data_IF_440738209414
#
_entry.id   IF_440738209414
#
_cell.length_a   1.000
_cell.length_b   1.000
_cell.length_c   1.000
_cell.angle_alpha   90.00
_cell.angle_beta   90.00
_cell.angle_gamma   90.00
#
_symmetry.space_group_name_H-M   'P 1'
#
loop_
_entity.id
_entity.type
_entity.pdbx_description
1 polymer ?
#
# COMPACT_ATOMS: atom_id res chain seq x y z
N UNK A 1 78.35 1.85 40.83
CA UNK A 1 77.86 0.98 39.82
C UNK A 1 76.32 0.40 40.07
N UNK A 2 76.04 0.13 38.58
CA UNK A 2 74.41 -0.23 38.19
C UNK A 2 73.33 1.26 38.52
N UNK A 3 73.27 2.06 37.67
CA UNK A 3 72.02 3.00 37.55
C UNK A 3 70.55 1.99 37.33
N UNK A 4 69.62 2.50 37.95
CA UNK A 4 68.66 2.16 38.50
C UNK A 4 67.77 1.88 37.09
N UNK A 5 66.83 0.89 35.96
CA UNK A 5 66.23 1.05 35.22
C UNK A 5 65.42 1.82 35.13
N UNK A 6 65.47 2.50 33.64
CA UNK A 6 64.17 3.19 33.34
C UNK A 6 63.61 2.50 32.03
N UNK A 7 63.71 1.20 32.66
CA UNK A 7 62.54 0.87 31.60
C UNK A 7 60.79 0.40 31.10
N UNK A 8 60.37 0.51 32.81
CA UNK A 8 59.39 0.34 32.97
C UNK A 8 58.36 0.76 32.23
N UNK A 9 58.71 2.36 32.26
CA UNK A 9 58.19 3.61 31.25
C UNK A 9 57.67 3.61 29.99
N UNK A 10 58.29 2.89 29.04
CA UNK A 10 57.84 2.70 27.52
C UNK A 10 56.47 1.53 27.38
N UNK A 11 56.40 0.51 28.32
CA UNK A 11 55.00 -0.51 28.17
C UNK A 11 53.80 0.18 28.72
N UNK A 12 53.72 0.94 29.23
CA UNK A 12 52.57 1.84 29.93
C UNK A 12 52.34 3.40 28.32
N UNK A 13 53.51 3.63 27.96
CA UNK A 13 52.70 4.10 26.55
C UNK A 13 52.28 3.50 25.36
N UNK A 14 52.71 2.67 25.28
CA UNK A 14 52.18 1.47 24.14
C UNK A 14 50.37 1.14 24.74
N UNK A 15 50.41 0.72 25.52
CA UNK A 15 48.97 0.53 26.26
C UNK A 15 48.22 1.82 25.87
N UNK A 16 48.42 3.13 26.20
CA UNK A 16 47.49 3.95 26.39
C UNK A 16 47.31 4.54 25.28
N UNK A 17 48.16 3.87 24.04
CA UNK A 17 48.09 5.11 22.24
C UNK A 17 46.91 3.17 21.49
N UNK A 18 47.30 2.19 22.61
CA UNK A 18 46.21 0.89 21.68
C UNK A 18 44.63 1.09 22.36
N UNK A 19 44.61 1.46 23.81
CA UNK A 19 43.30 2.69 24.53
C UNK A 19 42.57 3.32 23.57
N UNK A 20 43.48 4.74 23.48
CA UNK A 20 43.15 5.72 22.30
C UNK A 20 42.67 5.08 21.10
N UNK A 21 43.13 5.12 20.30
CA UNK A 21 43.23 4.09 19.03
C UNK A 21 41.94 3.12 19.32
N UNK A 22 41.56 2.01 20.22
CA UNK A 22 40.35 1.23 19.94
C UNK A 22 39.14 2.34 20.24
N UNK A 23 39.20 3.15 21.34
CA UNK A 23 37.58 4.77 21.77
C UNK A 23 37.94 5.08 19.99
N UNK A 24 38.76 5.65 19.43
CA UNK A 24 38.65 6.03 18.16
C UNK A 24 37.93 5.28 17.04
N UNK A 25 38.05 3.80 16.90
CA UNK A 25 37.54 3.36 16.02
C UNK A 25 35.81 3.03 16.94
N UNK A 26 35.88 2.68 17.75
CA UNK A 26 34.81 2.29 18.60
C UNK A 26 33.59 4.01 18.22
N UNK A 27 34.41 5.11 18.53
CA UNK A 27 33.15 6.37 18.30
C UNK A 27 33.34 6.13 16.73
N UNK A 28 33.96 5.96 16.05
CA UNK A 28 33.59 6.13 14.10
C UNK A 28 32.63 4.85 14.03
N UNK A 29 32.67 3.49 14.47
CA UNK A 29 31.40 3.03 13.90
C UNK A 29 30.53 2.92 14.51
N UNK A 30 30.15 3.64 15.89
CA UNK A 30 28.99 4.28 16.01
C UNK A 30 28.58 5.78 15.46
N UNK A 31 29.47 6.63 14.66
CA UNK A 31 29.06 7.70 14.36
C UNK A 31 28.05 6.87 12.53
N UNK A 32 29.02 5.68 11.93
CA UNK A 32 28.64 4.95 10.97
C UNK A 32 27.40 4.65 11.00
N UNK A 33 27.19 3.55 12.19
CA UNK A 33 25.60 2.87 12.50
C UNK A 33 24.67 3.96 12.46
N UNK A 34 24.95 5.17 13.40
CA UNK A 34 24.05 5.98 13.14
C UNK A 34 23.92 6.68 11.38
N UNK A 35 24.46 7.27 11.19
CA UNK A 35 24.33 7.51 9.16
C UNK A 35 23.52 6.73 8.61
N UNK A 36 23.79 4.98 8.97
CA UNK A 36 23.53 3.88 8.39
C UNK A 36 22.19 4.19 8.45
N UNK A 37 21.55 4.11 9.58
CA UNK A 37 20.03 4.15 10.40
C UNK A 37 19.10 5.41 9.70
N UNK A 38 20.04 6.35 9.80
CA UNK A 38 19.19 7.21 9.00
C UNK A 38 18.75 7.00 7.38
N UNK A 39 19.88 6.59 6.79
CA UNK A 39 19.67 6.12 5.34
C UNK A 39 18.09 4.92 5.11
N UNK A 40 18.57 3.99 5.99
CA UNK A 40 17.74 2.79 5.94
C UNK A 40 16.01 3.12 6.14
N UNK A 41 16.49 4.38 7.27
CA UNK A 41 14.87 4.82 7.68
C UNK A 41 14.65 5.72 6.33
N UNK A 42 15.08 6.43 5.48
CA UNK A 42 14.68 7.57 4.40
C UNK A 42 14.37 6.06 3.17
N UNK A 43 15.07 4.91 2.89
CA UNK A 43 14.87 4.17 1.96
C UNK A 43 13.29 3.08 2.41
N UNK A 44 13.35 3.27 3.43
CA UNK A 44 12.06 2.38 4.04
C UNK A 44 11.10 2.87 4.22
N UNK A 45 10.82 4.52 4.15
CA UNK A 45 9.82 5.71 4.25
C UNK A 45 9.64 5.70 2.57
N UNK A 46 10.51 5.75 1.48
CA UNK A 46 10.57 5.87 0.60
C UNK A 46 9.84 5.01 -0.27
N UNK A 47 10.46 3.80 -0.13
CA UNK A 47 9.39 2.19 -0.48
C UNK A 47 8.03 2.30 -0.11
N UNK A 48 8.09 2.78 1.26
CA UNK A 48 6.64 2.40 1.92
C UNK A 48 6.02 3.69 0.79
N UNK A 49 6.18 4.52 0.67
CA UNK A 49 5.88 5.52 -0.32
C UNK A 49 5.59 4.97 -1.63
N UNK A 50 6.01 4.24 -2.09
CA UNK A 50 6.11 3.76 -3.45
C UNK A 50 5.28 1.78 -3.42
N UNK A 51 5.00 1.72 -2.36
CA UNK A 51 4.02 0.41 -2.00
C UNK A 51 2.52 1.18 -2.68
N UNK A 52 2.11 0.27 -3.96
CA UNK A 52 0.38 0.46 -4.10
C UNK A 52 -0.13 -0.70 -2.91
N UNK A 53 -1.05 -0.05 -2.06
CA UNK A 53 -1.82 -0.90 -1.21
C UNK A 53 -2.65 -1.40 -2.35
N UNK A 54 -2.49 -3.40 -2.19
CA UNK A 54 -3.22 -4.40 -2.67
C UNK A 54 -4.13 -4.30 -3.10
N UNK A 55 -4.95 -3.78 -2.47
CA UNK A 55 -7.17 -3.20 -2.41
C UNK A 55 -6.77 -1.97 -3.37
N UNK A 56 -6.11 -1.13 -3.02
CA UNK A 56 -6.31 0.11 -4.07
C UNK A 56 -5.96 -0.55 -5.61
N UNK A 57 -4.80 -1.18 -5.84
CA UNK A 57 -4.87 -1.48 -7.07
C UNK A 57 -6.06 -2.48 -7.98
N UNK A 58 -6.44 -3.60 -6.81
CA UNK A 58 -7.96 -4.40 -7.33
C UNK A 58 -8.72 -3.17 -7.59
N UNK A 59 -9.15 -2.41 -6.46
CA UNK A 59 -9.86 -1.45 -6.81
C UNK A 59 -10.16 -0.52 -7.80
N UNK A 60 -9.27 0.07 -8.01
CA UNK A 60 -8.00 1.07 -9.59
C UNK A 60 -8.89 0.09 -10.28
N UNK A 61 -8.31 -1.12 -10.88
CA UNK A 61 -8.29 -1.81 -12.14
C UNK A 61 -10.05 -2.17 -12.12
N UNK A 62 -10.58 -2.88 -11.24
CA UNK A 62 -11.84 -3.53 -11.05
C UNK A 62 -13.10 -1.98 -11.91
N UNK A 63 -12.84 -0.79 -11.08
CA UNK A 63 -13.77 0.43 -11.60
C UNK A 63 -13.33 0.85 -12.89
N UNK A 64 -12.33 1.01 -13.35
CA UNK A 64 -11.78 1.49 -14.76
C UNK A 64 -12.52 -0.13 -15.69
N UNK A 65 -12.30 -0.88 -15.42
CA UNK A 65 -12.94 -2.10 -16.20
C UNK A 65 -14.57 -1.81 -16.50
N UNK A 66 -14.93 -1.76 -15.09
CA UNK A 66 -16.44 -1.35 -14.87
C UNK A 66 -16.80 0.02 -15.75
N UNK A 67 -15.94 0.85 -15.76
CA UNK A 67 -16.41 2.51 -16.35
C UNK A 67 -16.20 1.62 -18.28
N UNK A 68 -15.21 1.13 -18.35
CA UNK A 68 -14.68 0.56 -19.98
C UNK A 68 -16.08 0.15 -20.57
N UNK A 69 -16.51 -0.85 -19.26
CA UNK A 69 -17.89 -1.43 -19.84
C UNK A 69 -19.17 -0.51 -20.29
N UNK A 70 -19.08 0.58 -19.29
CA UNK A 70 -20.51 1.34 -19.35
C UNK A 70 -20.33 1.95 -20.82
N UNK A 71 -19.09 2.21 -21.26
CA UNK A 71 -18.63 3.18 -22.41
C UNK A 71 -18.87 2.67 -23.13
N UNK A 72 -18.35 1.15 -23.75
CA UNK A 72 -18.95 0.46 -24.90
C UNK A 72 -19.81 0.19 -24.53
N UNK A 73 -20.91 0.09 -24.14
CA UNK A 73 -22.17 -0.52 -24.29
C UNK A 73 -23.34 0.39 -24.23
N UNK A 74 -22.79 1.82 -23.77
CA UNK A 74 -24.11 2.76 -23.41
C UNK A 74 -23.39 4.35 -24.88
N UNK A 75 -24.39 3.93 -25.62
CA UNK A 75 -24.02 5.02 -26.63
C UNK A 75 -24.63 6.20 -26.36
N UNK A 76 -25.68 6.45 -25.44
CA UNK A 76 -25.64 8.09 -24.50
C UNK A 76 -25.31 7.27 -23.41
N UNK A 77 -24.42 8.38 -22.48
CA UNK A 77 -23.84 8.41 -20.90
C UNK A 77 -24.77 9.18 -20.04
N UNK A 78 -26.20 8.31 -19.59
CA UNK A 78 -27.40 8.94 -19.21
C UNK A 78 -27.59 7.73 -18.05
N UNK A 79 -28.28 8.00 -16.82
CA UNK A 79 -28.71 6.89 -15.75
C UNK A 79 -29.18 5.84 -15.94
N UNK A 80 -30.37 5.93 -17.12
CA UNK A 80 -31.68 4.89 -17.71
C UNK A 80 -30.83 4.61 -18.43
N UNK A 81 -29.57 4.69 -19.51
CA UNK A 81 -29.24 3.99 -20.21
C UNK A 81 -28.43 2.78 -19.72
N UNK A 82 -27.52 3.41 -18.86
CA UNK A 82 -26.54 2.60 -17.79
C UNK A 82 -27.43 2.03 -17.14
N UNK A 83 -28.46 2.03 -16.00
CA UNK A 83 -29.33 1.81 -15.27
C UNK A 83 -29.97 0.25 -16.17
N UNK A 84 -30.41 0.24 -17.47
CA UNK A 84 -30.93 -0.55 -18.53
C UNK A 84 -29.62 -1.70 -18.90
N UNK A 85 -28.67 -1.39 -19.16
CA UNK A 85 -27.53 -2.01 -19.88
C UNK A 85 -27.18 -2.91 -18.09
N UNK A 86 -26.77 -2.15 -16.67
CA UNK A 86 -26.09 -2.98 -15.79
C UNK A 86 -27.13 -3.99 -15.31
N UNK A 87 -28.69 -3.46 -15.48
CA UNK A 87 -29.80 -4.49 -14.95
C UNK A 87 -29.96 -5.75 -15.68
N UNK A 88 -29.34 -5.45 -16.86
CA UNK A 88 -29.49 -6.75 -17.82
C UNK A 88 -28.40 -7.75 -17.77
N UNK A 89 -27.13 -7.37 -16.67
CA UNK A 89 -26.18 -8.33 -16.22
C UNK A 89 -26.07 -8.94 -15.38
N UNK A 90 -25.61 -10.58 -15.58
CA UNK A 90 -26.14 -11.56 -14.27
C UNK A 90 -24.94 -11.37 -13.94
N UNK A 91 -25.43 -11.41 -12.20
CA UNK A 91 -24.61 -12.06 -10.62
C UNK A 91 -23.20 -11.40 -10.45
N UNK A 92 -22.00 -11.25 -11.66
CA UNK A 92 -20.55 -10.75 -11.07
C UNK A 92 -20.07 -9.99 -12.70
N UNK A 93 -20.23 -8.43 -12.44
CA UNK A 93 -20.20 -7.53 -13.79
C UNK A 93 -18.90 -7.79 -14.26
N UNK A 94 -17.67 -7.47 -13.34
CA UNK A 94 -16.47 -7.37 -13.39
C UNK A 94 -15.79 -8.19 -11.94
N UNK A 95 -14.72 -8.84 -12.74
CA UNK A 95 -13.87 -9.92 -11.57
C UNK A 95 -12.53 -10.14 -11.51
N UNK A 96 -11.54 -9.75 -11.05
CA UNK A 96 -10.03 -9.53 -10.90
C UNK A 96 -9.48 -10.78 -9.44
N UNK A 97 -8.85 -11.85 -10.15
CA UNK A 97 -8.53 -12.45 -9.23
C UNK A 97 -9.66 -13.55 -8.56
N UNK A 98 -9.83 -13.22 -7.23
CA UNK A 98 -11.39 -13.49 -6.82
C UNK A 98 -11.95 -12.52 -6.63
N UNK A 99 -11.71 -11.22 -6.18
CA UNK A 99 -12.44 -9.91 -6.36
C UNK A 99 -13.16 -9.83 -6.95
N UNK A 100 -14.63 -8.76 -7.01
CA UNK A 100 -15.21 -8.96 -7.69
C UNK A 100 -16.74 -7.77 -7.38
N UNK A 101 -17.54 -7.63 -8.89
CA UNK A 101 -18.04 -6.10 -8.66
C UNK A 101 -19.65 -7.01 -8.96
N UNK A 102 -20.40 -6.58 -8.22
CA UNK A 102 -22.14 -6.65 -8.62
C UNK A 102 -22.69 -5.71 -8.48
N UNK A 103 -23.87 -5.91 -8.76
CA UNK A 103 -24.93 -4.59 -8.97
C UNK A 103 -25.71 -5.06 -7.93
N UNK A 104 -26.57 -4.00 -7.06
CA UNK A 104 -27.71 -4.44 -6.32
C UNK A 104 -29.32 -3.75 -6.79
N UNK A 105 -29.93 -4.16 -7.82
CA UNK A 105 -31.17 -3.76 -8.25
C UNK A 105 -32.06 -2.91 -7.39
N UNK A 106 -32.26 -3.66 -6.12
CA UNK A 106 -32.75 -2.89 -5.36
C UNK A 106 -32.68 -1.43 -4.99
N UNK A 107 -31.20 -1.17 -4.65
CA UNK A 107 -30.81 0.22 -4.28
C UNK A 107 -30.14 0.85 -5.27
N UNK A 108 -29.80 0.37 -6.21
CA UNK A 108 -29.46 1.04 -7.59
C UNK A 108 -27.92 1.43 -7.22
N UNK A 109 -26.78 0.48 -6.79
CA UNK A 109 -26.08 0.11 -6.50
C UNK A 109 -24.89 -0.65 -6.49
N UNK A 110 -23.53 -0.47 -6.75
CA UNK A 110 -22.33 -1.69 -6.85
C UNK A 110 -22.00 -1.91 -5.47
N UNK A 111 -21.70 -3.51 -5.33
CA UNK A 111 -21.02 -3.88 -4.32
C UNK A 111 -19.92 -4.34 -4.53
N UNK A 112 -18.76 -4.01 -4.05
CA UNK A 112 -17.40 -4.27 -4.63
C UNK A 112 -16.46 -5.12 -3.57
N UNK A 113 -16.77 -6.04 -3.78
CA UNK A 113 -15.77 -7.16 -2.49
C UNK A 113 -14.53 -7.85 -2.97
N UNK A 114 -14.34 -7.66 -2.01
CA UNK A 114 -12.31 -7.60 -1.88
C UNK A 114 -11.77 -9.05 -1.44
N UNK A 115 -10.99 -9.95 -2.02
CA UNK A 115 -10.46 -10.81 -1.49
C UNK A 115 -8.71 -10.47 -1.49
N UNK A 116 -7.86 -10.55 -0.64
CA UNK A 116 -6.72 -10.71 -0.75
C UNK A 116 -5.97 -12.04 -0.19
N UNK A 117 -5.58 -12.31 -1.65
CA UNK A 117 -5.13 -13.89 -1.50
C UNK A 117 -6.02 -14.86 -1.67
N UNK A 118 -6.46 -15.26 -0.77
CA UNK A 118 -7.40 -16.51 -0.59
C UNK A 118 -8.76 -16.05 0.85
N UNK A 119 -7.88 -15.24 1.03
CA UNK A 119 -9.48 -14.46 2.46
C UNK A 119 -10.05 -13.22 2.23
N UNK A 120 -11.25 -13.31 2.61
CA UNK A 120 -12.09 -12.21 2.10
C UNK A 120 -11.41 -10.57 3.23
N UNK A 121 -11.30 -10.24 2.50
CA UNK A 121 -11.00 -8.67 3.17
C UNK A 121 -12.02 -7.58 3.78
N UNK A 122 -12.92 -6.85 2.64
CA UNK A 122 -14.12 -6.44 2.81
C UNK A 122 -15.01 -5.90 1.62
N UNK A 123 -16.29 -5.56 2.03
CA UNK A 123 -17.16 -5.28 0.72
C UNK A 123 -17.25 -3.62 1.17
N UNK A 124 -17.26 -2.95 -0.37
CA UNK A 124 -17.60 -1.11 -0.48
C UNK A 124 -18.93 -1.38 -1.39
N UNK A 125 -19.75 -0.17 -0.44
CA UNK A 125 -20.63 0.01 -1.63
C UNK A 125 -20.47 1.10 -2.16
N UNK A 126 -21.05 1.13 -3.54
CA UNK A 126 -20.55 2.73 -4.48
C UNK A 126 -22.01 2.81 -4.87
N UNK A 127 -22.05 3.74 -5.18
CA UNK A 127 -22.89 4.90 -6.19
C UNK A 127 -22.19 5.46 -7.56
N UNK A 128 -23.08 5.58 -8.60
CA UNK A 128 -22.50 5.92 -9.66
C UNK A 128 -23.52 7.65 -9.79
N UNK A 129 -22.64 8.10 -10.48
CA UNK A 129 -23.36 9.81 -10.43
C UNK A 129 -22.80 10.33 -11.99
N UNK A 130 -23.94 10.78 -13.02
CA UNK A 130 -23.24 11.00 -14.02
C UNK A 130 -23.21 12.71 -14.06
N UNK A 131 -21.97 13.10 -14.90
CA UNK A 131 -21.79 14.78 -14.93
C UNK A 131 -21.67 14.82 -16.12
N UNK A 132 -21.34 15.77 -16.98
CA UNK A 132 -21.42 16.30 -18.55
C UNK A 132 -20.83 14.73 -18.99
N UNK A 133 -21.64 13.67 -19.34
CA UNK A 133 -21.15 12.48 -19.79
C UNK A 133 -20.39 11.99 -19.11
N UNK A 134 -19.78 11.90 -18.15
CA UNK A 134 -19.02 11.00 -17.74
C UNK A 134 -19.43 10.43 -16.15
N UNK A 135 -19.10 9.58 -16.04
CA UNK A 135 -19.41 8.44 -15.03
C UNK A 135 -18.55 8.37 -13.88
N UNK A 136 -18.67 8.75 -12.61
CA UNK A 136 -18.13 9.28 -10.99
C UNK A 136 -18.69 7.84 -10.30
N UNK A 137 -18.15 7.24 -9.77
CA UNK A 137 -18.06 6.19 -8.53
C UNK A 137 -17.64 6.91 -7.42
N UNK A 138 -18.93 7.28 -6.35
CA UNK A 138 -18.59 7.28 -5.26
C UNK A 138 -18.72 6.07 -3.92
N UNK A 139 -18.01 6.05 -3.25
CA UNK A 139 -17.99 5.07 -2.13
C UNK A 139 -18.91 5.62 -1.23
N UNK A 140 -20.24 4.94 -0.67
CA UNK A 140 -20.88 5.09 0.72
C UNK A 140 -20.25 4.75 1.75
N UNK A 141 -20.38 3.38 1.58
CA UNK A 141 -20.12 2.43 2.85
C UNK A 141 -19.20 1.30 2.59
N UNK A 142 -18.77 0.77 4.10
CA UNK A 142 -17.73 -0.11 3.67
C UNK A 142 -18.13 -1.07 4.95
N UNK A 143 -17.96 -2.32 4.97
CA UNK A 143 -18.07 -3.62 5.58
C UNK A 143 -16.77 -4.36 5.60
N UNK A 144 -16.74 -5.07 6.81
CA UNK A 144 -15.37 -5.87 7.08
C UNK A 144 -16.30 -7.59 7.73
N UNK A 145 -17.70 -7.45 7.43
CA UNK A 145 -18.42 -8.77 6.95
C UNK A 145 -18.79 -8.64 5.63
N UNK A 146 -18.56 -10.14 5.14
CA UNK A 146 -19.29 -10.70 3.94
C UNK A 146 -20.73 -10.59 3.95
N UNK A 147 -21.39 -10.45 3.10
CA UNK A 147 -22.88 -10.25 2.41
C UNK A 147 -23.81 -9.03 3.83
N UNK A 148 -22.87 -8.12 4.23
CA UNK A 148 -23.43 -7.29 4.89
C UNK A 148 -24.40 -6.53 3.91
N UNK A 149 -24.49 -6.08 2.58
CA UNK A 149 -24.76 -5.19 1.93
C UNK A 149 -25.41 -6.21 0.25
N UNK A 150 -25.82 -6.83 0.65
CA UNK A 150 -26.27 -8.38 -0.54
C UNK A 150 -27.59 -7.86 -0.10
#
# INVERSE_FOLDING_TARGET
MFGIRKSKRKGLTLIYVLFIGSVCIFISIICFKISYMQRNNVLKMKDHCCMVDPVQKIREYMLTDLNNLIYSHCNDINDNSIKEYISSLDDNIVNYERSYIKYNSANDSFIVVYYVGKDFYKEELYKYIVRDNEVFFNCLDYSFRKGEFD
#
